data_IF_722560034548
#
_entry.id   IF_722560034548
#
_cell.length_a   1.000
_cell.length_b   1.000
_cell.length_c   1.000
_cell.angle_alpha   90.00
_cell.angle_beta   90.00
_cell.angle_gamma   90.00
#
_symmetry.space_group_name_H-M   'P 1'
#
loop_
_entity.id
_entity.type
_entity.pdbx_description
1 polymer ?
#
# COMPACT_ATOMS: atom_id res chain seq x y z
N UNK A 1 15.95 7.89 -78.08
CA UNK A 1 16.13 7.02 -76.40
C UNK A 1 17.04 8.01 -75.61
N UNK A 2 17.90 8.85 -75.52
CA UNK A 2 18.47 9.60 -74.45
C UNK A 2 17.54 11.01 -73.67
N UNK A 3 16.73 11.62 -74.92
CA UNK A 3 16.02 12.78 -73.93
C UNK A 3 14.92 11.78 -73.28
N UNK A 4 14.76 10.81 -73.12
CA UNK A 4 13.31 10.20 -72.46
C UNK A 4 14.23 9.56 -71.36
N UNK A 5 15.25 9.42 -71.01
CA UNK A 5 16.34 9.15 -70.15
C UNK A 5 16.13 10.08 -69.46
N UNK A 6 16.78 11.21 -69.95
CA UNK A 6 16.94 12.61 -69.18
C UNK A 6 15.60 12.93 -68.29
N UNK A 7 14.77 12.92 -69.13
CA UNK A 7 13.45 13.48 -68.57
C UNK A 7 13.23 12.31 -67.51
N UNK A 8 13.44 11.17 -67.49
CA UNK A 8 13.34 10.18 -66.54
C UNK A 8 14.09 10.69 -65.24
N UNK A 9 14.93 10.84 -65.02
CA UNK A 9 16.40 11.23 -64.25
C UNK A 9 16.34 12.71 -63.56
N UNK A 10 15.45 13.92 -64.38
CA UNK A 10 15.02 15.34 -63.96
C UNK A 10 13.58 14.74 -62.85
N UNK A 11 12.62 13.69 -63.05
CA UNK A 11 11.88 13.60 -62.53
C UNK A 11 11.80 13.00 -61.05
N UNK A 12 12.69 12.07 -61.28
CA UNK A 12 13.27 10.89 -60.43
C UNK A 12 13.92 12.32 -59.00
N UNK A 13 15.14 13.62 -59.66
CA UNK A 13 15.29 14.05 -58.83
C UNK A 13 14.51 14.79 -58.53
N UNK A 14 13.23 15.87 -59.41
CA UNK A 14 12.51 15.99 -58.11
C UNK A 14 11.57 15.80 -57.48
N UNK A 15 11.10 14.39 -57.68
CA UNK A 15 10.55 13.35 -56.46
C UNK A 15 11.67 13.47 -55.20
N UNK A 16 13.25 12.99 -55.85
CA UNK A 16 13.69 13.24 -54.15
C UNK A 16 14.08 14.32 -53.72
N UNK A 17 13.85 15.48 -54.34
CA UNK A 17 13.98 17.05 -53.78
C UNK A 17 12.64 16.81 -52.75
N UNK A 18 11.39 16.47 -53.28
CA UNK A 18 10.35 17.05 -52.56
C UNK A 18 9.99 15.85 -51.23
N UNK A 19 10.70 15.02 -51.46
CA UNK A 19 10.60 14.13 -50.43
C UNK A 19 11.13 14.39 -49.45
N UNK A 20 12.68 14.78 -49.82
CA UNK A 20 13.76 15.42 -48.45
C UNK A 20 13.27 16.60 -48.07
N UNK A 21 12.62 17.56 -48.57
CA UNK A 21 11.84 18.87 -48.17
C UNK A 21 10.50 18.35 -47.46
N UNK A 22 10.19 17.52 -47.59
CA UNK A 22 9.00 17.12 -46.60
C UNK A 22 9.25 15.96 -45.22
N UNK A 23 10.31 15.45 -45.53
CA UNK A 23 11.26 14.66 -44.44
C UNK A 23 11.71 16.51 -43.20
N UNK A 24 12.44 16.86 -43.97
CA UNK A 24 13.32 18.40 -42.80
C UNK A 24 12.25 18.49 -42.50
N UNK A 25 11.24 19.17 -42.81
CA UNK A 25 9.88 19.45 -42.31
C UNK A 25 9.10 19.09 -41.39
N UNK A 26 8.59 17.65 -41.71
CA UNK A 26 8.35 16.99 -40.88
C UNK A 26 9.23 16.90 -39.35
N UNK A 27 10.59 16.72 -39.21
CA UNK A 27 11.36 16.46 -38.17
C UNK A 27 11.66 18.11 -37.42
N UNK A 28 11.54 18.80 -38.42
CA UNK A 28 11.62 20.55 -37.68
C UNK A 28 9.86 20.72 -37.06
N UNK A 29 8.92 20.12 -37.71
CA UNK A 29 7.73 19.84 -36.63
C UNK A 29 7.88 19.53 -35.82
N UNK A 30 8.38 18.22 -35.17
CA UNK A 30 8.12 17.20 -34.45
C UNK A 30 9.06 17.84 -33.29
N UNK A 31 10.04 18.56 -33.73
CA UNK A 31 11.33 18.94 -32.45
C UNK A 31 10.89 20.14 -32.03
N UNK A 32 10.51 21.11 -32.78
CA UNK A 32 9.42 22.38 -32.57
C UNK A 32 8.33 22.06 -31.34
N UNK A 33 7.41 21.51 -31.26
CA UNK A 33 6.74 20.88 -30.52
C UNK A 33 7.19 20.20 -29.40
N UNK A 34 8.22 19.22 -30.06
CA UNK A 34 8.74 18.46 -28.75
C UNK A 34 9.47 19.46 -27.88
N UNK A 35 10.56 20.55 -27.58
CA UNK A 35 11.03 21.34 -27.39
C UNK A 35 9.60 22.06 -26.36
N UNK A 36 9.04 22.45 -26.97
CA UNK A 36 7.49 23.65 -26.62
C UNK A 36 6.61 22.52 -25.43
N UNK A 37 6.85 21.22 -25.92
CA UNK A 37 6.20 19.93 -24.63
C UNK A 37 7.14 20.43 -23.60
N UNK A 38 8.22 19.88 -23.68
CA UNK A 38 9.64 19.90 -22.83
C UNK A 38 10.11 21.69 -21.93
N UNK A 39 9.33 22.71 -22.66
CA UNK A 39 9.61 23.95 -22.05
C UNK A 39 8.28 24.32 -21.16
N UNK A 40 6.80 23.49 -21.31
CA UNK A 40 5.88 24.00 -21.08
C UNK A 40 5.57 23.47 -20.16
N UNK A 41 5.81 22.09 -19.91
CA UNK A 41 5.05 20.77 -18.86
C UNK A 41 3.45 20.41 -19.52
N UNK A 42 3.65 20.99 -20.57
CA UNK A 42 2.56 20.33 -21.45
C UNK A 42 2.09 18.84 -21.61
N UNK A 43 0.93 18.49 -21.16
CA UNK A 43 0.60 17.30 -21.63
C UNK A 43 0.11 16.88 -23.04
N UNK A 44 0.82 17.60 -24.00
CA UNK A 44 0.23 17.85 -25.58
C UNK A 44 1.22 16.51 -26.42
N UNK A 45 0.36 15.93 -27.30
CA UNK A 45 1.24 14.68 -28.11
C UNK A 45 1.55 15.38 -29.29
N UNK A 46 2.57 14.65 -29.75
CA UNK A 46 3.13 15.43 -31.34
C UNK A 46 2.42 14.43 -31.95
N UNK A 47 2.00 15.62 -33.09
CA UNK A 47 1.10 15.32 -34.18
C UNK A 47 1.90 15.10 -35.85
N UNK A 48 1.83 14.24 -36.48
CA UNK A 48 2.85 14.24 -37.65
C UNK A 48 1.58 14.42 -39.04
N UNK A 49 2.00 15.48 -39.47
CA UNK A 49 1.23 15.48 -40.46
C UNK A 49 1.71 15.25 -41.84
N UNK A 50 2.60 14.46 -41.59
CA UNK A 50 3.38 14.16 -43.32
C UNK A 50 2.90 12.35 -43.42
N UNK A 51 2.64 11.72 -44.47
CA UNK A 51 2.48 10.26 -44.48
C UNK A 51 3.86 9.28 -44.44
N UNK A 52 4.79 9.62 -43.74
CA UNK A 52 5.91 8.61 -43.81
C UNK A 52 5.64 7.74 -42.41
N UNK A 53 5.66 6.61 -43.11
CA UNK A 53 5.47 5.23 -42.00
C UNK A 53 6.51 5.49 -40.82
N UNK A 54 7.64 5.28 -41.10
CA UNK A 54 8.62 5.23 -40.20
C UNK A 54 8.96 6.48 -38.95
N UNK A 55 8.41 7.87 -39.86
CA UNK A 55 7.96 8.96 -39.08
C UNK A 55 6.95 8.83 -38.08
N UNK A 56 6.00 8.13 -38.46
CA UNK A 56 4.76 8.05 -37.89
C UNK A 56 4.95 6.95 -36.42
N UNK A 57 5.85 6.07 -36.84
CA UNK A 57 6.31 4.85 -35.90
C UNK A 57 6.83 5.79 -34.95
N UNK A 58 7.93 6.47 -35.30
CA UNK A 58 8.94 7.04 -34.02
C UNK A 58 8.13 7.74 -33.08
N UNK A 59 7.14 8.92 -33.85
CA UNK A 59 6.19 9.86 -33.36
C UNK A 59 5.21 9.25 -32.30
N UNK A 60 4.74 7.93 -32.47
CA UNK A 60 3.98 6.78 -31.81
C UNK A 60 4.45 6.44 -30.30
N UNK A 61 5.89 6.19 -30.32
CA UNK A 61 7.16 5.89 -29.46
C UNK A 61 7.41 7.01 -28.38
N UNK A 62 7.59 8.16 -29.42
CA UNK A 62 7.74 9.27 -28.39
C UNK A 62 6.61 9.65 -27.65
N UNK A 63 5.25 9.51 -28.29
CA UNK A 63 4.35 9.86 -27.43
C UNK A 63 3.70 8.64 -26.64
N UNK A 64 3.96 7.47 -26.44
CA UNK A 64 4.19 6.61 -25.14
C UNK A 64 5.31 7.10 -24.09
N UNK A 65 6.38 7.45 -24.95
CA UNK A 65 7.15 7.50 -23.68
C UNK A 65 6.61 9.31 -22.73
N UNK A 66 6.58 9.64 -23.71
CA UNK A 66 5.33 11.17 -22.75
C UNK A 66 4.23 10.49 -21.97
N UNK A 67 3.39 10.08 -22.43
CA UNK A 67 2.49 9.55 -21.76
C UNK A 67 2.54 8.38 -19.95
N UNK A 68 4.19 8.16 -20.45
CA UNK A 68 4.69 7.42 -19.17
C UNK A 68 5.08 7.78 -18.57
N UNK A 69 5.83 9.24 -18.85
CA UNK A 69 6.46 10.20 -17.94
C UNK A 69 4.86 11.08 -17.17
N UNK A 70 4.22 11.37 -18.11
CA UNK A 70 2.90 11.94 -16.78
C UNK A 70 2.59 11.17 -16.24
N UNK A 71 2.63 9.94 -16.58
CA UNK A 71 1.69 8.76 -15.10
C UNK A 71 2.55 8.69 -14.00
N UNK A 72 4.12 8.87 -14.54
CA UNK A 72 4.78 8.23 -13.71
C UNK A 72 5.16 9.87 -12.51
N UNK A 73 5.02 10.99 -12.81
CA UNK A 73 4.70 12.19 -12.18
C UNK A 73 3.94 12.62 -11.22
N UNK A 74 2.71 12.00 -11.84
CA UNK A 74 1.09 11.98 -11.51
C UNK A 74 1.35 10.77 -10.44
N UNK A 75 2.08 9.83 -10.43
CA UNK A 75 2.28 8.85 -9.39
C UNK A 75 3.38 9.31 -8.06
N UNK A 76 3.59 9.40 -8.77
CA UNK A 76 5.09 10.40 -7.82
C UNK A 76 4.58 11.70 -7.07
N UNK A 77 3.85 12.70 -8.12
CA UNK A 77 3.28 13.56 -6.83
C UNK A 77 1.95 12.67 -5.73
N UNK A 78 1.25 12.52 -6.39
CA UNK A 78 0.04 11.37 -5.21
C UNK A 78 0.92 11.38 -4.20
N UNK A 79 2.00 9.66 -4.43
CA UNK A 79 2.69 9.25 -3.71
C UNK A 79 3.25 10.24 -2.69
N UNK A 80 3.54 11.48 -2.62
CA UNK A 80 4.54 12.45 -2.18
C UNK A 80 3.53 13.22 -1.26
N UNK A 81 2.20 13.49 -1.87
CA UNK A 81 1.16 14.34 -0.89
C UNK A 81 0.70 13.30 -0.04
N UNK A 82 0.61 11.77 -0.39
CA UNK A 82 0.09 10.97 0.73
C UNK A 82 1.34 10.81 1.68
N UNK A 83 2.46 10.51 1.22
CA UNK A 83 3.50 10.87 2.56
C UNK A 83 3.39 12.40 3.50
N UNK A 84 3.42 12.94 2.80
CA UNK A 84 3.06 14.46 3.68
C UNK A 84 1.93 14.47 4.63
N UNK A 85 0.64 13.57 4.28
CA UNK A 85 -0.36 13.58 4.82
C UNK A 85 -0.25 12.44 6.00
N UNK A 86 0.04 11.57 5.48
CA UNK A 86 0.86 10.71 6.81
C UNK A 86 1.57 10.81 7.93
N UNK A 87 2.94 11.71 7.55
CA UNK A 87 3.32 12.16 8.42
C UNK A 87 2.78 13.78 9.40
N UNK A 88 1.55 14.09 8.52
CA UNK A 88 0.79 14.74 9.52
C UNK A 88 -0.05 14.24 10.21
N UNK A 89 -1.05 13.11 10.23
CA UNK A 89 -1.68 11.98 10.89
C UNK A 89 -0.41 11.89 12.05
N UNK A 90 0.50 10.91 11.74
CA UNK A 90 1.39 10.40 12.90
C UNK A 90 1.76 12.07 13.50
N UNK A 91 1.71 12.63 13.28
CA UNK A 91 2.35 13.76 14.08
C UNK A 91 1.44 14.20 15.19
N UNK A 92 0.08 14.10 14.97
CA UNK A 92 -1.37 14.60 15.50
C UNK A 92 -1.53 13.10 16.90
N UNK A 93 -1.34 11.66 15.55
CA UNK A 93 -1.44 10.83 16.86
C UNK A 93 -0.52 10.48 18.09
N UNK A 94 0.83 11.50 17.87
CA UNK A 94 1.62 10.94 18.79
C UNK A 94 1.34 11.88 19.93
N UNK A 95 0.89 13.96 19.32
CA UNK A 95 0.84 14.53 20.28
C UNK A 95 -0.25 14.44 21.02
N UNK A 96 -1.05 13.75 20.71
CA UNK A 96 -2.52 13.17 21.66
C UNK A 96 -2.20 12.72 22.94
N UNK A 97 -1.77 11.60 23.52
CA UNK A 97 -1.01 10.52 24.08
C UNK A 97 -0.34 11.83 24.88
N UNK A 98 1.12 11.88 24.30
CA UNK A 98 1.67 12.85 24.84
C UNK A 98 0.97 13.86 25.72
N UNK A 99 0.28 14.66 25.11
CA UNK A 99 -0.31 15.92 25.87
C UNK A 99 -1.48 15.15 26.99
N UNK A 100 -1.87 14.12 26.80
CA UNK A 100 -2.37 13.56 28.13
C UNK A 100 -1.28 13.01 29.44
N UNK A 101 -0.76 12.71 28.77
CA UNK A 101 0.76 12.49 29.40
C UNK A 101 1.01 13.44 30.43
N UNK A 102 1.86 14.59 29.99
CA UNK A 102 1.91 15.83 30.58
C UNK A 102 0.68 16.33 31.24
N UNK A 103 0.10 16.28 31.09
CA UNK A 103 -1.42 16.66 31.84
C UNK A 103 -1.56 16.01 32.77
N UNK A 104 -1.36 14.25 33.15
CA UNK A 104 -1.82 13.57 34.28
C UNK A 104 -0.27 13.78 34.76
N UNK A 105 0.35 14.06 34.59
CA UNK A 105 2.07 14.47 35.51
C UNK A 105 1.58 15.72 35.73
N UNK A 106 1.14 16.53 35.21
CA UNK A 106 0.68 18.14 36.15
C UNK A 106 -0.58 17.78 37.34
N UNK A 107 -1.10 16.94 37.06
CA UNK A 107 -2.29 16.64 38.20
C UNK A 107 -1.65 15.95 39.44
N UNK A 108 -0.31 14.55 38.70
CA UNK A 108 -0.19 13.88 39.94
C UNK A 108 0.78 14.67 40.41
N UNK A 109 1.47 16.27 39.91
CA UNK A 109 2.38 16.52 41.51
C UNK A 109 1.45 18.05 42.01
N UNK A 110 0.41 18.03 42.04
CA UNK A 110 -0.65 18.48 43.15
C UNK A 110 -0.07 17.37 44.47
N UNK A 111 0.40 18.43 45.27
CA UNK A 111 0.80 17.58 46.70
C UNK A 111 -0.54 17.29 47.53
N UNK A 112 -1.41 18.01 47.13
CA UNK A 112 -3.21 17.59 47.80
C UNK A 112 -3.49 16.57 46.94
N UNK A 113 -3.26 16.00 46.19
CA UNK A 113 -4.37 14.73 45.38
C UNK A 113 -4.12 13.58 46.28
N UNK A 114 -4.98 13.05 46.59
CA UNK A 114 -5.38 11.42 47.40
C UNK A 114 -4.62 10.60 46.66
N UNK A 115 -3.95 9.74 47.56
CA UNK A 115 -3.55 8.52 47.30
C UNK A 115 -4.35 7.49 46.05
N UNK A 116 -5.68 6.81 46.12
CA UNK A 116 -6.01 6.97 44.98
C UNK A 116 -5.87 7.19 43.78
N UNK A 117 -6.50 8.47 43.73
CA UNK A 117 -6.40 9.12 42.50
C UNK A 117 -4.92 8.86 41.78
N UNK A 118 -4.14 9.54 42.49
CA UNK A 118 -2.26 9.42 42.14
C UNK A 118 -2.13 8.19 41.30
N UNK A 119 -2.80 6.83 41.82
CA UNK A 119 -2.40 5.69 41.55
C UNK A 119 -3.33 5.25 40.15
N UNK A 120 -4.26 6.12 40.43
CA UNK A 120 -5.30 5.30 38.93
C UNK A 120 -4.40 6.65 37.57
N UNK A 121 -4.08 7.28 38.18
CA UNK A 121 -3.50 8.52 36.89
C UNK A 121 -2.23 8.15 36.58
N UNK A 122 -1.70 7.02 37.23
CA UNK A 122 -0.40 7.01 37.57
C UNK A 122 -0.01 6.22 35.84
N UNK A 123 -1.22 4.88 36.56
CA UNK A 123 -2.10 3.91 35.70
C UNK A 123 -2.27 4.15 34.18
N UNK A 124 -2.79 5.82 34.10
CA UNK A 124 -3.34 6.17 33.01
C UNK A 124 -2.07 6.70 31.84
N UNK A 125 -1.20 7.39 32.70
CA UNK A 125 -0.11 8.07 32.50
C UNK A 125 1.33 6.76 31.73
N UNK A 126 0.93 5.16 32.37
CA UNK A 126 1.69 4.10 31.94
C UNK A 126 1.22 3.23 30.57
N UNK A 127 -0.59 4.00 30.41
CA UNK A 127 -1.07 2.59 29.18
C UNK A 127 -0.95 4.02 28.28
N UNK A 128 -0.94 5.15 28.51
CA UNK A 128 -0.69 6.75 27.46
C UNK A 128 0.73 6.20 26.93
N UNK A 129 1.89 5.88 27.48
CA UNK A 129 3.23 5.84 27.48
C UNK A 129 3.12 4.43 26.93
N UNK A 130 2.81 3.38 26.87
CA UNK A 130 2.80 2.36 26.17
C UNK A 130 2.01 2.22 25.15
N UNK A 131 0.89 3.13 24.80
CA UNK A 131 0.04 3.05 23.28
C UNK A 131 1.15 4.07 22.30
N UNK A 132 1.91 5.29 23.14
CA UNK A 132 2.82 5.82 22.59
C UNK A 132 4.14 5.03 21.66
N UNK A 133 4.65 4.13 22.81
CA UNK A 133 5.14 3.19 22.24
C UNK A 133 5.51 2.31 21.08
N UNK A 134 3.89 1.70 21.09
CA UNK A 134 3.64 0.84 19.75
C UNK A 134 3.47 1.81 18.81
N UNK A 135 2.87 2.82 18.93
CA UNK A 135 3.03 3.88 17.39
C UNK A 135 4.11 4.23 16.93
N UNK A 136 4.96 4.57 17.66
CA UNK A 136 6.72 4.64 17.53
C UNK A 136 6.96 3.45 16.57
N UNK A 137 7.21 2.54 17.37
CA UNK A 137 7.38 0.87 16.68
C UNK A 137 6.64 0.80 15.48
N UNK A 138 5.67 0.95 15.22
CA UNK A 138 4.47 0.47 14.36
C UNK A 138 4.92 1.56 13.03
N UNK A 139 5.45 2.63 13.25
CA UNK A 139 6.07 3.77 11.69
C UNK A 139 6.89 3.45 11.69
N UNK A 140 7.92 2.92 13.00
CA UNK A 140 9.97 2.55 12.44
C UNK A 140 9.82 1.83 11.27
N UNK A 141 9.22 0.49 12.03
CA UNK A 141 8.87 -0.76 10.99
C UNK A 141 8.39 -0.66 10.04
N UNK A 142 7.33 0.40 9.86
CA UNK A 142 6.63 0.81 8.42
C UNK A 142 7.49 1.26 7.43
N UNK A 143 8.66 2.25 8.08
CA UNK A 143 9.65 3.07 7.49
C UNK A 143 10.91 1.94 6.86
N UNK A 144 11.05 1.14 7.72
CA UNK A 144 11.82 -0.04 7.33
C UNK A 144 11.62 -0.97 5.99
N UNK A 145 10.32 -1.43 6.15
CA UNK A 145 9.48 -2.13 5.20
C UNK A 145 9.35 -1.49 3.80
N UNK A 146 9.48 -0.01 4.39
CA UNK A 146 8.84 1.02 2.81
C UNK A 146 10.61 1.26 2.15
N UNK A 147 11.50 1.20 3.05
CA UNK A 147 13.10 1.60 2.30
C UNK A 147 13.56 -0.04 2.15
N UNK A 148 12.84 -1.36 2.01
CA UNK A 148 13.70 -2.13 1.43
C UNK A 148 14.59 -3.01 1.99
N UNK A 149 14.89 -2.06 3.52
CA UNK A 149 16.43 -2.29 4.68
C UNK A 149 15.89 -3.56 4.96
N UNK A 150 14.79 -4.77 4.98
CA UNK A 150 14.29 -5.38 6.13
C UNK A 150 14.86 -6.88 5.25
N UNK A 151 15.83 -7.42 5.56
CA UNK A 151 16.39 -8.65 4.83
C UNK A 151 15.13 -9.87 5.30
N UNK A 152 14.76 -10.45 5.02
CA UNK A 152 14.08 -11.54 5.35
C UNK A 152 14.35 -13.25 5.11
N UNK A 153 14.81 -13.61 6.32
CA UNK A 153 15.52 -15.31 6.51
C UNK A 153 14.36 -16.13 5.60
N UNK A 154 14.24 -16.05 4.19
CA UNK A 154 12.73 -17.04 3.87
C UNK A 154 13.40 -18.47 3.64
N UNK A 155 12.39 -19.24 4.54
CA UNK A 155 12.69 -20.78 4.38
C UNK A 155 11.70 -21.44 4.45
N UNK A 156 11.49 -22.76 3.71
CA UNK A 156 10.21 -23.45 4.54
C UNK A 156 9.65 -22.99 5.87
N UNK A 157 8.74 -22.64 5.86
CA UNK A 157 7.43 -22.36 7.27
C UNK A 157 6.28 -22.92 7.18
N UNK A 158 6.24 -23.41 8.77
CA UNK A 158 4.95 -24.34 8.94
C UNK A 158 3.87 -23.11 9.26
N UNK A 159 2.84 -22.73 8.41
CA UNK A 159 1.85 -21.70 8.65
C UNK A 159 0.52 -21.99 9.58
N UNK A 160 0.43 -23.68 9.91
CA UNK A 160 -0.55 -23.98 10.97
C UNK A 160 0.11 -23.64 12.31
N UNK A 161 1.80 -24.09 12.50
CA UNK A 161 2.19 -24.02 14.16
C UNK A 161 1.99 -22.75 14.26
N UNK A 162 2.82 -21.36 12.97
CA UNK A 162 2.35 -20.33 13.07
C UNK A 162 1.13 -19.62 13.33
N UNK A 163 0.58 -19.98 12.80
CA UNK A 163 -1.18 -19.24 13.10
C UNK A 163 -1.92 -19.96 14.26
N UNK A 164 -1.66 -21.21 15.31
CA UNK A 164 -2.01 -21.57 16.06
C UNK A 164 -1.68 -20.99 17.25
N UNK A 165 -0.36 -20.60 17.22
CA UNK A 165 0.12 -20.01 18.69
C UNK A 165 0.15 -18.52 18.21
N UNK A 166 0.16 -18.16 17.55
CA UNK A 166 -0.60 -16.52 17.15
C UNK A 166 -1.47 -16.59 17.82
N UNK A 167 -3.11 -17.37 17.49
CA UNK A 167 -4.07 -17.07 17.96
C UNK A 167 -4.54 -17.08 19.22
N UNK A 168 -3.35 -18.57 19.90
CA UNK A 168 -3.16 -18.91 21.17
C UNK A 168 -2.40 -17.77 22.02
N UNK A 169 -2.02 -16.70 21.62
CA UNK A 169 -1.16 -16.10 22.23
C UNK A 169 -1.74 -14.70 22.57
N UNK A 170 -3.00 -14.10 21.74
CA UNK A 170 -4.07 -13.18 21.79
C UNK A 170 -5.33 -14.18 22.22
N UNK A 171 -5.74 -15.06 23.37
CA UNK A 171 -6.75 -15.87 24.24
C UNK A 171 -7.50 -14.63 25.06
N UNK A 172 -6.68 -14.34 25.76
CA UNK A 172 -6.67 -13.07 26.68
C UNK A 172 -7.36 -11.76 26.05
N UNK A 173 -7.23 -11.50 24.71
CA UNK A 173 -7.51 -10.40 24.56
C UNK A 173 -8.88 -10.99 23.70
N UNK A 174 -9.03 -11.73 23.27
CA UNK A 174 -10.21 -12.46 22.53
C UNK A 174 -11.35 -12.50 23.96
N UNK A 175 -11.11 -12.72 24.87
CA UNK A 175 -11.92 -12.98 25.93
C UNK A 175 -12.18 -10.99 26.53
N UNK A 176 -11.33 -10.60 26.58
CA UNK A 176 -11.60 -9.22 26.88
C UNK A 176 -12.26 -8.68 25.87
N UNK A 177 -12.73 -8.80 24.49
CA UNK A 177 -13.40 -7.90 23.88
C UNK A 177 -14.83 -8.85 23.77
N UNK A 178 -14.84 -9.88 24.11
CA UNK A 178 -15.82 -10.86 24.32
C UNK A 178 -16.14 -11.46 22.96
N UNK A 179 -14.80 -11.94 22.40
CA UNK A 179 -15.23 -12.43 20.79
C UNK A 179 -14.40 -14.16 21.08
N UNK A 180 -15.60 -15.04 20.19
CA UNK A 180 -15.11 -16.27 20.57
C UNK A 180 -14.85 -16.48 19.07
N UNK A 181 -13.07 -17.07 18.62
CA UNK A 181 -12.80 -17.78 17.93
C UNK A 181 -13.14 -18.32 17.19
N UNK A 182 -13.65 -18.90 15.66
CA UNK A 182 -13.89 -20.41 15.21
C UNK A 182 -12.44 -20.16 14.57
N UNK A 183 -11.94 -21.63 14.30
CA UNK A 183 -10.76 -21.81 13.94
C UNK A 183 -10.68 -22.74 12.78
N UNK A 184 -10.59 -22.77 11.43
CA UNK A 184 -10.96 -24.04 10.76
C UNK A 184 -9.59 -24.34 10.01
N UNK A 185 -8.86 -24.73 10.54
CA UNK A 185 -7.13 -25.18 9.98
C UNK A 185 -7.19 -26.16 10.12
N UNK A 186 -6.49 -26.26 8.29
CA UNK A 186 -5.98 -27.70 8.20
C UNK A 186 -4.26 -28.01 8.47
N UNK A 187 -4.04 -29.11 8.91
CA UNK A 187 -2.88 -29.11 9.91
C UNK A 187 -2.21 -30.31 8.75
N UNK A 188 -2.22 -30.09 7.63
CA UNK A 188 -1.92 -30.85 6.81
C UNK A 188 -1.17 -29.93 5.39
N UNK A 189 -1.79 -28.72 5.74
CA UNK A 189 -1.33 -27.54 4.62
C UNK A 189 0.23 -27.48 4.71
N UNK A 190 0.63 -27.89 3.59
CA UNK A 190 1.92 -27.72 2.95
C UNK A 190 2.46 -26.36 3.27
N UNK A 191 3.99 -26.74 3.56
CA UNK A 191 5.41 -25.61 3.87
C UNK A 191 5.00 -24.54 2.53
N UNK A 192 5.86 -23.61 3.01
CA UNK A 192 5.33 -22.48 1.92
C UNK A 192 6.84 -21.59 2.55
N UNK A 193 7.23 -20.94 1.06
CA UNK A 193 8.71 -20.58 1.76
C UNK A 193 8.37 -18.78 2.07
N UNK A 194 8.61 -18.65 3.27
CA UNK A 194 8.52 -16.91 4.00
C UNK A 194 9.56 -17.00 5.15
N UNK A 195 9.13 -15.63 5.97
CA UNK A 195 9.95 -15.37 6.92
C UNK A 195 8.96 -15.99 8.21
N UNK A 196 9.55 -17.10 8.75
CA UNK A 196 8.87 -16.94 10.39
C UNK A 196 8.04 -15.69 11.24
N UNK A 197 8.95 -15.02 11.54
CA UNK A 197 8.60 -13.88 12.43
C UNK A 197 7.75 -12.48 11.84
N UNK A 198 8.32 -12.44 10.20
CA UNK A 198 7.25 -11.57 9.00
C UNK A 198 5.47 -12.48 9.43
N UNK A 199 5.48 -13.84 9.15
CA UNK A 199 4.32 -14.77 9.04
C UNK A 199 3.51 -14.39 10.16
N UNK A 200 4.10 -14.47 11.42
CA UNK A 200 3.72 -14.27 13.17
C UNK A 200 3.21 -13.12 13.11
N UNK A 201 3.84 -11.78 12.49
CA UNK A 201 3.64 -10.72 12.75
C UNK A 201 2.55 -10.21 11.84
N UNK A 202 2.04 -10.43 10.28
CA UNK A 202 1.36 -10.29 9.47
C UNK A 202 -0.35 -11.13 10.34
N UNK A 203 -0.41 -12.23 10.88
CA UNK A 203 -1.33 -12.80 11.45
C UNK A 203 -1.72 -11.72 12.85
N UNK A 204 -0.78 -11.10 13.51
CA UNK A 204 -0.84 -10.19 15.15
C UNK A 204 -1.72 -9.27 14.49
N UNK A 205 -0.83 -8.67 13.22
CA UNK A 205 -1.78 -7.63 13.08
C UNK A 205 -2.91 -7.89 12.37
N UNK A 206 -3.59 -8.68 11.65
CA UNK A 206 -5.03 -9.16 11.29
C UNK A 206 -5.94 -9.70 12.27
N UNK A 207 -5.44 -10.04 13.18
CA UNK A 207 -6.31 -10.93 14.19
C UNK A 207 -6.04 -9.11 15.51
N UNK A 208 -5.14 -8.82 15.49
CA UNK A 208 -5.62 -7.42 16.76
C UNK A 208 -6.27 -6.27 15.78
N UNK A 209 -6.10 -6.04 14.43
CA UNK A 209 -7.16 -5.45 13.56
C UNK A 209 -9.19 -6.14 13.85
N UNK A 210 -9.24 -7.66 13.95
CA UNK A 210 -10.21 -8.15 13.84
C UNK A 210 -10.47 -7.90 15.34
N UNK A 211 -9.91 -8.18 16.45
CA UNK A 211 -10.58 -7.63 17.65
C UNK A 211 -10.87 -5.86 18.27
N UNK A 212 -10.24 -5.54 17.46
CA UNK A 212 -10.30 -3.88 17.62
C UNK A 212 -11.55 -3.61 17.08
N UNK A 213 -11.82 -4.09 15.93
CA UNK A 213 -13.17 -3.43 14.84
C UNK A 213 -13.91 -4.97 14.42
N UNK A 214 -13.85 -5.60 14.92
CA UNK A 214 -14.78 -6.83 14.26
C UNK A 214 -15.97 -6.62 15.30
N UNK A 215 -17.48 -7.09 15.09
CA UNK A 215 -18.52 -7.35 16.14
C UNK A 215 -18.37 -8.55 15.39
N UNK A 216 -19.26 -9.67 16.70
CA UNK A 216 -19.77 -11.01 16.75
C UNK A 216 -18.70 -11.70 16.44
N UNK A 217 -18.43 -12.59 16.09
CA UNK A 217 -18.13 -13.37 15.35
C UNK A 217 -16.94 -13.50 14.47
N UNK A 218 -15.68 -13.92 14.83
CA UNK A 218 -14.44 -13.82 14.33
C UNK A 218 -14.11 -15.34 13.42
N UNK A 219 -13.94 -15.45 12.69
CA UNK A 219 -13.48 -16.87 11.81
C UNK A 219 -11.88 -16.94 11.34
N UNK A 220 -11.33 -17.67 11.52
CA UNK A 220 -9.97 -17.81 11.02
C UNK A 220 -10.00 -18.85 10.09
N UNK A 221 -9.44 -19.47 8.79
CA UNK A 221 -9.49 -20.64 8.53
C UNK A 221 -8.05 -20.56 7.41
N UNK A 222 -7.57 -21.38 7.56
CA UNK A 222 -6.13 -22.19 7.03
C UNK A 222 -6.41 -23.79 6.05
N UNK A 223 -6.34 -23.31 4.31
CA UNK A 223 -6.71 -24.41 4.06
C UNK A 223 -5.33 -24.57 2.59
N UNK A 224 -4.81 -25.45 1.78
CA UNK A 224 -4.51 -25.61 1.37
C UNK A 224 -5.24 -25.83 -0.67
N UNK A 225 -5.10 -24.83 -1.44
CA UNK A 225 -5.99 -24.85 -2.61
C UNK A 225 -4.56 -24.75 -3.74
N UNK A 226 -4.87 -25.87 -4.63
CA UNK A 226 -4.00 -25.38 -6.01
C UNK A 226 -2.68 -25.43 -5.86
N UNK A 227 -2.32 -24.28 -5.82
CA UNK A 227 -0.84 -23.88 -5.81
C UNK A 227 -0.39 -22.86 -4.77
N UNK A 228 -1.22 -22.79 -3.85
CA UNK A 228 -1.23 -21.91 -2.35
C UNK A 228 -1.48 -22.41 -1.16
N UNK A 229 -1.39 -21.90 -0.36
CA UNK A 229 -2.37 -22.10 1.08
C UNK A 229 -2.90 -20.88 1.04
N UNK A 230 -4.31 -20.55 1.52
CA UNK A 230 -4.84 -19.53 1.93
C UNK A 230 -5.34 -19.76 3.48
N UNK A 231 -5.17 -18.44 3.89
CA UNK A 231 -5.55 -17.89 5.11
C UNK A 231 -7.04 -17.25 5.11
N UNK A 232 -7.42 -16.98 5.74
CA UNK A 232 -8.83 -16.23 5.51
C UNK A 232 -8.96 -15.58 7.21
N UNK A 233 -9.05 -14.69 6.96
CA UNK A 233 -9.64 -13.55 8.20
C UNK A 233 -10.99 -12.75 8.27
N UNK A 234 -12.35 -13.61 9.17
CA UNK A 234 -13.54 -13.16 8.30
C UNK A 234 -14.17 -12.72 10.18
N UNK A 235 -14.74 -11.12 10.00
CA UNK A 235 -15.15 -10.48 10.93
C UNK A 235 -16.36 -9.86 10.40
N UNK A 236 -17.19 -9.91 11.37
CA UNK A 236 -18.67 -8.68 10.65
C UNK A 236 -17.95 -7.18 10.92
N UNK A 237 -18.14 -6.24 9.93
CA UNK A 237 -17.73 -5.24 9.75
C UNK A 237 -18.89 -4.59 9.14
N UNK A 238 -20.20 -4.41 9.72
CA UNK A 238 -21.69 -3.51 9.02
C UNK A 238 -20.89 -1.87 9.22
N UNK A 239 -20.33 -1.03 9.50
CA UNK A 239 -19.92 0.19 9.79
C UNK A 239 -18.82 0.52 8.19
N UNK A 240 -18.35 -0.89 7.64
CA UNK A 240 -17.39 -0.85 6.36
C UNK A 240 -18.18 -0.44 4.91
N UNK A 241 -18.04 0.36 4.49
CA UNK A 241 -18.69 0.48 2.54
C UNK A 241 -17.79 -0.31 1.88
N UNK A 242 -18.21 -0.69 1.02
CA UNK A 242 -17.41 -1.56 -0.51
C UNK A 242 -15.99 -0.26 -1.01
N UNK A 243 -16.11 0.65 -0.68
CA UNK A 243 -15.39 2.07 -1.32
C UNK A 243 -14.32 1.76 -0.10
N UNK A 244 -14.46 1.91 1.11
CA UNK A 244 -13.62 1.60 2.23
C UNK A 244 -12.54 0.16 2.45
N UNK A 245 -13.06 -0.82 1.84
CA UNK A 245 -12.48 -2.62 1.57
C UNK A 245 -11.34 -2.03 0.65
N UNK A 246 -11.25 -1.57 -0.58
CA UNK A 246 -10.48 -1.17 -1.44
C UNK A 246 -9.08 -0.11 -0.52
N UNK A 247 -9.53 0.82 0.17
CA UNK A 247 -8.53 1.72 1.29
C UNK A 247 -7.83 0.74 2.44
N UNK A 248 -8.30 -0.57 2.45
CA UNK A 248 -8.31 -0.90 3.70
C UNK A 248 -6.45 -1.15 4.26
N UNK A 249 -5.85 -1.17 2.99
CA UNK A 249 -4.55 -1.35 3.45
C UNK A 249 -3.45 -0.16 3.00
N UNK A 250 -4.28 1.18 2.54
CA UNK A 250 -3.80 2.48 2.14
C UNK A 250 -3.62 3.22 3.74
N UNK A 251 -2.25 3.60 3.65
CA UNK A 251 -1.24 4.16 4.71
C UNK A 251 -2.37 4.64 5.92
N UNK A 252 -2.50 4.66 7.08
CA UNK A 252 -2.92 5.46 7.93
C UNK A 252 -4.59 5.56 7.76
N UNK A 253 -5.18 4.95 6.67
CA UNK A 253 -6.64 4.71 6.40
C UNK A 253 -7.26 4.08 7.94
N UNK A 254 -8.33 4.81 7.89
CA UNK A 254 -9.14 4.61 8.94
C UNK A 254 -10.61 5.22 8.27
N UNK A 255 -11.32 4.01 8.59
CA UNK A 255 -13.17 4.22 8.23
C UNK A 255 -13.14 5.80 9.38
N UNK A 256 -13.92 6.90 8.64
CA UNK A 256 -14.33 7.89 9.65
C UNK A 256 -14.99 7.74 11.04
N UNK A 257 -15.76 6.98 11.10
CA UNK A 257 -16.30 6.05 12.44
C UNK A 257 -15.15 5.05 13.44
N UNK A 258 -14.23 4.91 12.73
CA UNK A 258 -13.54 4.12 13.92
C UNK A 258 -12.29 4.67 14.45
N UNK A 259 -12.39 6.41 14.49
CA UNK A 259 -10.93 7.25 14.67
C UNK A 259 -10.98 7.60 16.48
N UNK A 260 -10.89 6.39 17.10
CA UNK A 260 -10.43 6.28 18.84
C UNK A 260 -8.97 6.27 18.74
N UNK A 261 -8.51 7.35 19.78
CA UNK A 261 -7.18 7.93 19.72
C UNK A 261 -6.29 6.32 19.99
N UNK A 262 -6.43 5.21 20.04
CA UNK A 262 -5.54 3.83 20.25
C UNK A 262 -5.00 2.94 19.65
N UNK A 263 -5.48 3.35 17.57
CA UNK A 263 -5.00 3.34 16.21
C UNK A 263 -4.40 3.87 15.40
N UNK A 264 -3.34 2.87 15.13
CA UNK A 264 -2.49 3.96 14.04
C UNK A 264 -2.50 3.56 12.83
N UNK A 265 -3.62 2.71 12.40
CA UNK A 265 -3.70 2.75 11.16
C UNK A 265 -3.05 1.96 9.99
N UNK A 266 -2.01 1.37 10.58
CA UNK A 266 -0.52 1.26 10.19
C UNK A 266 -0.53 -0.55 9.80
N UNK A 267 -1.35 -1.22 11.22
CA UNK A 267 -1.30 -2.75 11.18
C UNK A 267 -1.78 -3.65 9.91
N UNK A 268 -2.71 -2.98 8.97
CA UNK A 268 -3.13 -3.88 7.72
C UNK A 268 -1.86 -3.39 7.01
N UNK A 269 -1.47 -2.19 6.55
CA UNK A 269 -0.62 -1.75 5.78
C UNK A 269 0.60 -2.71 6.05
N UNK A 270 0.91 -2.48 7.32
CA UNK A 270 2.34 -3.64 7.60
C UNK A 270 2.05 -4.88 7.45
N UNK A 271 1.06 -5.73 7.49
CA UNK A 271 0.69 -6.98 6.88
C UNK A 271 0.80 -7.49 5.62
N UNK A 272 0.19 -6.10 4.79
CA UNK A 272 0.25 -6.41 2.86
C UNK A 272 1.93 -5.74 2.99
N UNK A 273 2.44 -5.24 3.41
CA UNK A 273 3.93 -4.97 3.03
C UNK A 273 4.84 -5.93 3.53
N UNK A 274 4.48 -6.93 4.21
CA UNK A 274 5.44 -8.16 4.82
C UNK A 274 5.00 -9.37 3.45
N UNK A 275 3.84 -9.45 3.96
CA UNK A 275 3.08 -10.63 2.58
C UNK A 275 3.99 -10.39 1.35
N UNK A 276 3.40 -9.04 0.90
CA UNK A 276 4.19 -8.72 -0.44
C UNK A 276 5.57 -8.95 -0.90
N UNK A 277 6.43 -8.22 0.14
CA UNK A 277 7.54 -8.55 0.35
C UNK A 277 8.44 -10.00 0.21
N UNK A 278 7.57 -10.71 0.76
CA UNK A 278 7.72 -12.31 0.82
C UNK A 278 7.73 -13.07 -0.38
N UNK A 279 6.76 -12.50 -1.59
CA UNK A 279 6.16 -12.84 -2.40
C UNK A 279 4.86 -13.53 -2.61
N UNK A 280 4.07 -13.06 -1.80
CA UNK A 280 2.50 -13.24 -1.67
C UNK A 280 1.70 -12.80 -2.20
N UNK A 281 0.41 -12.65 -1.90
CA UNK A 281 -0.42 -11.70 -2.32
C UNK A 281 -1.57 -11.63 -1.20
N UNK A 282 -2.00 -10.44 -0.86
CA UNK A 282 -3.06 -10.09 0.34
C UNK A 282 -3.94 -9.00 -0.32
N UNK A 283 -4.98 -9.44 -0.38
CA UNK A 283 -6.61 -8.48 -0.59
C UNK A 283 -7.90 -8.72 0.60
N UNK A 284 -8.70 -7.98 0.56
CA UNK A 284 -9.60 -7.56 1.13
C UNK A 284 -10.67 -7.86 0.40
N UNK A 285 -12.03 -8.67 0.87
CA UNK A 285 -13.67 -8.53 0.67
C UNK A 285 -14.52 -7.95 1.21
N UNK A 286 -15.42 -7.20 1.47
CA UNK A 286 -16.37 -7.03 2.04
C UNK A 286 -17.59 -7.44 1.16
N UNK A 287 -18.42 -8.46 1.61
CA UNK A 287 -19.86 -9.52 1.31
C UNK A 287 -21.19 -9.09 1.99
N UNK A 288 -22.04 -8.51 2.23
CA UNK A 288 -22.92 -9.09 3.78
C UNK A 288 -22.53 -8.34 4.53
N UNK A 289 -21.89 -7.10 4.94
CA UNK A 289 -21.48 -6.52 6.05
C UNK A 289 -20.72 -7.24 6.67
N UNK A 290 -19.64 -8.81 6.06
CA UNK A 290 -18.70 -9.17 6.69
C UNK A 290 -17.53 -9.02 5.70
N UNK A 291 -16.42 -8.65 6.36
CA UNK A 291 -14.99 -8.54 6.00
C UNK A 291 -14.28 -9.63 5.95
N UNK A 292 -13.74 -9.77 4.62
CA UNK A 292 -13.00 -11.20 4.84
C UNK A 292 -11.57 -11.05 4.36
N UNK A 293 -10.52 -10.92 4.91
CA UNK A 293 -9.34 -10.86 4.69
C UNK A 293 -8.43 -11.82 4.03
N UNK A 294 -8.09 -12.13 2.73
CA UNK A 294 -7.69 -12.98 2.34
C UNK A 294 -6.09 -12.91 2.12
N UNK A 295 -5.25 -13.63 2.35
CA UNK A 295 -3.51 -14.19 2.26
C UNK A 295 -3.66 -15.63 1.68
N UNK A 296 -2.92 -15.50 0.10
CA UNK A 296 -3.11 -16.54 -1.16
C UNK A 296 -1.15 -16.45 -0.88
N UNK A 297 -0.44 -17.42 0.16
CA UNK A 297 0.68 -17.76 0.58
C UNK A 297 0.95 -18.56 -1.16
N UNK A 298 1.86 -18.49 -1.87
CA UNK A 298 2.57 -19.46 -3.19
C UNK A 298 3.24 -20.82 -2.53
N UNK A 299 3.01 -21.83 -3.22
CA UNK A 299 4.12 -22.98 -2.91
C UNK A 299 4.89 -22.58 -3.78
#
# INVERSE_FOLDING_TARGET
MDILIIIILVVLLIIFFIVDILLVKGIGDLTYKLKEINSTETNSKLLLTVPFKKLSDLTLEINRNIERKISTEAKYKKSNLEMKKAIANISHDLRTPLTSIIGYIQLIEDETLPYDERKEYIKIVRNRSLNLQSLISSFYDLSRLESKEQKFELKPINLYDILCETAASFYNDFLNAGIEPVMKVDENAPSVIGDENAARRVFSNLILNAIRHGKGNFEISLKSENKFVITEFKNAAPELTREDAVHLFDRFFMADRTRNGNNTGLGLTIAKELVEQMGHSIFAELKNGKLNIIIKWKL
#
